data_IF_574663678550
#
_entry.id   IF_574663678550
#
_cell.length_a   1.000
_cell.length_b   1.000
_cell.length_c   1.000
_cell.angle_alpha   90.00
_cell.angle_beta   90.00
_cell.angle_gamma   90.00
#
_symmetry.space_group_name_H-M   'P 1'
#
loop_
_entity.id
_entity.type
_entity.pdbx_description
1 polymer ?
#
# COMPACT_ATOMS: atom_id res chain seq x y z
N UNK A 1 6.77 -10.89 -31.49
CA UNK A 1 5.89 -9.89 -31.02
C UNK A 1 5.64 -10.04 -29.41
N UNK A 2 6.81 -9.38 -28.72
CA UNK A 2 6.83 -9.12 -27.39
C UNK A 2 5.51 -8.52 -27.26
N UNK A 3 4.74 -8.65 -26.47
CA UNK A 3 3.24 -8.48 -25.62
C UNK A 3 3.90 -7.39 -24.90
N UNK A 4 4.11 -6.16 -24.62
CA UNK A 4 4.73 -5.24 -23.47
C UNK A 4 3.47 -5.01 -22.99
N UNK A 5 3.94 -5.80 -21.63
CA UNK A 5 2.90 -5.57 -20.52
C UNK A 5 2.81 -4.15 -20.52
N UNK A 6 1.23 -3.71 -20.54
CA UNK A 6 0.86 -2.58 -20.66
C UNK A 6 0.51 -2.52 -19.02
N UNK A 7 1.59 -1.44 -18.50
CA UNK A 7 1.41 -1.00 -17.41
C UNK A 7 0.08 -0.62 -17.00
N UNK A 8 -0.72 -0.97 -16.37
CA UNK A 8 -1.99 -0.57 -15.39
C UNK A 8 -1.12 1.08 -14.82
N UNK A 9 -1.49 1.60 -15.49
CA UNK A 9 -1.35 3.25 -15.31
C UNK A 9 -2.70 3.18 -14.02
N UNK A 10 -1.68 3.34 -12.59
CA UNK A 10 -2.26 3.83 -11.66
C UNK A 10 -2.62 5.32 -11.94
N UNK A 11 -3.59 5.77 -12.39
CA UNK A 11 -4.21 7.00 -12.65
C UNK A 11 -3.46 8.21 -12.17
N UNK A 12 -2.19 8.77 -13.24
CA UNK A 12 -1.32 9.76 -12.40
C UNK A 12 -2.31 10.93 -12.02
N UNK A 13 -3.23 10.91 -12.21
CA UNK A 13 -4.55 12.08 -11.15
C UNK A 13 -4.86 11.55 -10.13
N UNK A 14 -4.87 10.00 -10.00
CA UNK A 14 -5.31 9.90 -8.23
C UNK A 14 -4.22 9.76 -7.23
N UNK A 15 -2.59 9.57 -8.00
CA UNK A 15 -1.87 9.71 -7.20
C UNK A 15 -1.50 11.27 -6.79
N UNK A 16 -1.35 11.92 -7.53
CA UNK A 16 -1.33 13.63 -7.80
C UNK A 16 -2.55 14.27 -7.12
N UNK A 17 -3.76 14.04 -6.97
CA UNK A 17 -5.16 14.37 -6.33
C UNK A 17 -4.97 13.92 -4.70
N UNK A 18 -4.61 12.68 -4.79
CA UNK A 18 -4.48 12.10 -2.90
C UNK A 18 -2.82 12.75 -2.28
N UNK A 19 -1.85 13.00 -2.90
CA UNK A 19 -1.01 13.16 -2.45
C UNK A 19 -0.81 14.46 -2.34
N UNK A 20 -2.01 15.79 -3.32
CA UNK A 20 -2.10 16.75 -2.77
C UNK A 20 -3.63 17.39 -1.93
N UNK A 21 -4.53 16.36 -1.78
CA UNK A 21 -5.49 16.74 -0.56
C UNK A 21 -4.96 15.82 0.63
N UNK A 22 -4.20 14.77 0.79
CA UNK A 22 -4.54 14.23 1.98
C UNK A 22 -5.26 13.36 2.03
N UNK A 23 -6.34 12.83 1.08
CA UNK A 23 -8.09 12.29 0.90
C UNK A 23 -8.18 11.38 0.10
N UNK A 24 -8.90 10.36 0.35
CA UNK A 24 -9.19 9.15 -0.20
C UNK A 24 -10.38 10.10 -0.94
N UNK A 25 -10.49 9.30 -2.64
CA UNK A 25 -11.57 9.64 -2.87
C UNK A 25 -13.15 9.13 -2.78
N UNK A 26 -13.69 9.45 -2.90
CA UNK A 26 -15.18 9.22 -2.21
C UNK A 26 -15.78 8.00 -2.72
N UNK A 27 -15.29 7.76 -3.99
CA UNK A 27 -15.77 6.40 -4.61
C UNK A 27 -14.88 5.00 -4.19
N UNK A 28 -13.34 5.74 -3.33
CA UNK A 28 -12.76 4.81 -2.99
C UNK A 28 -12.80 3.77 -1.34
N UNK A 29 -13.30 5.20 -0.93
CA UNK A 29 -14.18 4.90 0.83
C UNK A 29 -14.00 3.53 1.22
N UNK A 30 -15.53 3.33 0.37
CA UNK A 30 -15.60 1.51 0.67
C UNK A 30 -14.83 0.95 0.47
N UNK A 31 -13.96 0.77 -0.03
CA UNK A 31 -12.82 -0.17 -0.58
C UNK A 31 -11.46 -0.23 0.62
N UNK A 32 -11.21 0.75 0.76
CA UNK A 32 -10.14 1.07 2.01
C UNK A 32 -9.56 0.20 3.17
N UNK A 33 -11.03 -0.04 3.65
CA UNK A 33 -11.08 -1.30 4.90
C UNK A 33 -10.48 -2.27 4.51
N UNK A 34 -11.44 -3.14 3.45
CA UNK A 34 -10.93 -4.49 2.89
C UNK A 34 -9.58 -4.40 2.32
N UNK A 35 -9.55 -3.44 1.77
CA UNK A 35 -7.88 -3.32 1.35
C UNK A 35 -7.14 -3.84 2.40
N UNK A 36 -7.16 -2.68 3.62
CA UNK A 36 -6.09 -3.01 4.53
C UNK A 36 -6.47 -3.69 5.18
N UNK A 37 -7.20 -4.80 5.69
CA UNK A 37 -7.45 -5.92 6.04
C UNK A 37 -6.62 -7.34 5.17
N UNK A 38 -6.86 -7.25 3.96
CA UNK A 38 -6.09 -7.71 3.33
C UNK A 38 -4.74 -7.55 3.40
N UNK A 39 -3.74 -6.41 3.63
CA UNK A 39 -2.86 -6.22 3.33
C UNK A 39 -2.44 -6.72 4.75
N UNK A 40 -3.09 -6.78 5.68
CA UNK A 40 -2.73 -6.93 7.05
C UNK A 40 -2.85 -8.38 7.46
N UNK A 41 -3.24 -8.98 6.56
CA UNK A 41 -3.42 -10.34 6.78
C UNK A 41 -2.08 -11.25 6.40
N UNK A 42 -1.97 -10.59 5.30
CA UNK A 42 -0.39 -10.39 3.94
C UNK A 42 0.41 -10.71 5.16
N UNK A 43 0.80 -9.51 5.50
CA UNK A 43 1.64 -9.01 6.43
C UNK A 43 2.14 -9.52 7.51
N UNK A 44 0.47 -10.41 8.19
CA UNK A 44 0.95 -11.46 8.93
C UNK A 44 1.06 -12.48 8.31
N UNK A 45 0.70 -13.44 7.70
CA UNK A 45 1.01 -14.17 6.87
C UNK A 45 2.64 -14.21 6.57
N UNK A 46 3.33 -12.92 6.32
CA UNK A 46 4.99 -12.91 6.05
C UNK A 46 5.68 -13.02 7.57
N UNK A 47 5.11 -13.07 8.65
CA UNK A 47 4.97 -12.95 9.73
C UNK A 47 5.26 -14.14 10.49
N UNK A 48 5.03 -14.71 9.61
CA UNK A 48 4.43 -16.40 10.23
C UNK A 48 3.41 -16.64 10.47
N UNK A 49 2.60 -16.03 10.51
CA UNK A 49 0.97 -16.20 11.77
C UNK A 49 -0.32 -16.22 10.31
N UNK A 50 -0.36 -17.45 9.82
CA UNK A 50 -1.35 -17.48 8.26
C UNK A 50 -2.51 -17.09 8.65
N UNK A 51 -2.92 -17.51 9.82
CA UNK A 51 -4.42 -17.42 10.15
C UNK A 51 -5.25 -16.59 11.01
N UNK A 52 -4.15 -14.99 10.76
CA UNK A 52 -4.17 -13.74 11.86
C UNK A 52 -5.87 -13.61 12.06
N UNK A 53 -6.37 -13.69 10.65
CA UNK A 53 -7.85 -13.05 10.53
C UNK A 53 -8.77 -13.40 11.71
N UNK A 54 -8.90 -15.30 11.98
CA UNK A 54 -9.70 -16.08 12.81
C UNK A 54 -9.01 -16.03 14.40
N UNK A 55 -7.62 -15.60 14.26
CA UNK A 55 -7.08 -15.71 15.79
C UNK A 55 -7.57 -14.67 16.55
N UNK A 56 -7.48 -14.85 17.95
CA UNK A 56 -7.38 -13.53 18.98
C UNK A 56 -6.65 -12.86 18.80
N UNK A 57 -6.92 -11.26 18.51
CA UNK A 57 -5.36 -10.84 18.89
C UNK A 57 -5.09 -10.33 20.33
N UNK A 58 -5.55 -10.73 21.36
CA UNK A 58 -5.25 -10.67 22.57
C UNK A 58 -4.89 -11.75 22.93
N UNK A 59 -4.72 -12.87 23.02
CA UNK A 59 -3.55 -13.84 22.98
C UNK A 59 -2.59 -13.92 22.14
N UNK A 60 -2.44 -12.95 21.23
CA UNK A 60 -1.43 -12.71 20.55
C UNK A 60 -0.27 -11.60 21.50
N UNK A 61 0.96 -12.22 21.56
CA UNK A 61 1.75 -11.36 22.11
C UNK A 61 2.17 -10.14 21.52
N UNK A 62 1.70 -8.85 22.27
CA UNK A 62 1.82 -7.23 21.37
C UNK A 62 2.61 -7.13 20.65
N UNK A 63 4.01 -8.01 21.05
CA UNK A 63 5.17 -7.58 20.05
C UNK A 63 4.80 -8.43 18.86
N UNK A 64 4.27 -9.30 18.44
CA UNK A 64 3.53 -9.56 16.90
C UNK A 64 2.75 -8.84 16.49
N UNK A 65 1.85 -8.09 17.22
CA UNK A 65 0.82 -7.48 16.74
C UNK A 65 1.53 -6.31 16.00
N UNK A 66 1.90 -5.83 17.59
CA UNK A 66 3.06 -4.26 17.11
C UNK A 66 4.38 -4.85 15.38
N UNK A 67 4.49 -5.51 14.84
CA UNK A 67 5.11 -6.43 14.23
C UNK A 67 4.50 -6.29 12.90
N UNK A 68 3.14 -6.73 12.63
CA UNK A 68 2.50 -6.58 11.82
C UNK A 68 2.28 -5.25 11.29
N UNK A 69 1.48 -4.50 12.57
CA UNK A 69 0.92 -3.30 12.01
C UNK A 69 2.02 -1.98 11.83
N UNK A 70 3.33 -2.06 12.38
CA UNK A 70 4.53 -1.80 12.05
C UNK A 70 5.05 -2.10 10.70
N UNK A 71 5.03 -3.39 9.94
CA UNK A 71 5.79 -4.07 9.07
C UNK A 71 4.76 -3.40 7.59
N UNK A 72 3.12 -3.42 7.75
CA UNK A 72 2.13 -2.37 7.14
C UNK A 72 2.51 -0.85 7.16
N UNK A 73 3.21 -0.27 7.96
CA UNK A 73 3.65 1.61 8.47
C UNK A 73 5.04 1.12 7.20
N UNK A 74 5.33 0.52 7.07
CA UNK A 74 7.00 0.27 6.55
C UNK A 74 6.73 0.47 5.08
N UNK A 75 5.97 -0.64 4.68
CA UNK A 75 5.40 -0.96 3.29
C UNK A 75 4.81 0.39 2.64
N UNK A 76 3.83 0.68 3.57
CA UNK A 76 2.72 1.59 2.87
C UNK A 76 3.72 3.26 2.69
N UNK A 77 4.64 3.34 3.23
CA UNK A 77 5.52 4.42 2.97
C UNK A 77 6.38 4.22 2.22
N UNK A 78 7.18 2.96 2.13
CA UNK A 78 8.36 2.73 1.17
C UNK A 78 7.61 2.83 -0.19
N UNK A 79 5.80 2.47 -0.79
CA UNK A 79 5.45 2.53 -1.60
C UNK A 79 4.87 3.89 -2.67
N UNK A 80 4.42 4.74 -1.24
CA UNK A 80 4.53 6.21 -1.20
C UNK A 80 5.83 7.08 -1.66
N UNK A 81 6.83 6.62 -0.85
CA UNK A 81 8.26 7.43 -1.71
C UNK A 81 8.56 6.65 -2.84
N UNK A 82 8.64 5.53 -3.38
CA UNK A 82 8.25 5.06 -4.75
C UNK A 82 7.95 5.67 -5.72
N UNK A 83 7.04 5.75 -5.29
CA UNK A 83 5.56 6.48 -6.69
C UNK A 83 6.05 8.22 -6.59
N UNK A 84 6.39 8.76 -5.46
CA UNK A 84 6.55 10.04 -5.33
C UNK A 84 8.25 10.42 -6.02
N UNK A 85 9.15 9.36 -6.03
CA UNK A 85 10.15 9.23 -6.48
C UNK A 85 10.27 9.00 -8.51
N UNK A 86 9.21 8.16 -8.64
CA UNK A 86 9.23 8.27 -10.08
C UNK A 86 8.57 9.17 -10.72
N UNK A 87 7.55 9.72 -9.96
CA UNK A 87 6.97 11.20 -10.59
C UNK A 87 7.62 12.03 -10.57
N UNK A 88 8.85 12.12 -9.95
CA UNK A 88 9.90 13.43 -9.42
C UNK A 88 11.20 12.91 -11.14
N UNK A 89 11.45 11.46 -10.94
CA UNK A 89 12.05 11.00 -12.28
C UNK A 89 11.84 11.67 -13.26
N UNK A 90 10.19 11.40 -14.08
CA UNK A 90 9.63 11.40 -14.99
C UNK A 90 9.50 13.14 -15.02
N UNK A 91 9.20 13.76 -14.33
CA UNK A 91 8.79 15.38 -14.39
C UNK A 91 10.61 15.50 -14.94
N UNK A 92 11.85 15.99 -14.52
CA UNK A 92 13.08 16.11 -14.48
C UNK A 92 13.69 15.34 -16.16
N UNK A 93 13.45 14.09 -15.99
CA UNK A 93 13.92 13.54 -17.63
C UNK A 93 12.98 14.31 -18.71
N UNK A 94 11.52 14.56 -18.97
CA UNK A 94 10.37 15.26 -19.63
C UNK A 94 11.42 16.99 -19.91
N UNK A 95 11.79 17.29 -19.16
CA UNK A 95 12.20 18.68 -19.09
C UNK A 95 14.25 18.97 -19.50
N UNK A 96 14.41 17.62 -19.82
CA UNK A 96 15.79 17.84 -20.59
C UNK A 96 15.98 16.90 -21.58
#
# INVERSE_FOLDING_TARGET
MSKELTRVDLPYNLIKETAFSGLVPRELVPYVKPALVEFRNEMAAELGLPDYANMDKGDLPSRLNGNVGGGMTKKMVAFAEAVLAWHYKNRVLITE
#
